data_IF_956547619296
#
_entry.id   IF_956547619296
#
_cell.length_a   1.000
_cell.length_b   1.000
_cell.length_c   1.000
_cell.angle_alpha   90.00
_cell.angle_beta   90.00
_cell.angle_gamma   90.00
#
_symmetry.space_group_name_H-M   'P 1'
#
loop_
_entity.id
_entity.type
_entity.pdbx_description
1 polymer ?
#
# COMPACT_ATOMS: atom_id res chain seq x y z
N UNK A 1 -22.00 5.98 -13.25
CA UNK A 1 -22.14 6.96 -12.62
C UNK A 1 -20.51 8.06 -11.98
N UNK A 2 -20.06 8.95 -12.52
CA UNK A 2 -18.90 9.23 -11.53
C UNK A 2 -19.36 10.58 -10.56
N UNK A 3 -18.88 10.42 -9.26
CA UNK A 3 -19.35 11.29 -8.18
C UNK A 3 -18.30 11.37 -7.38
N UNK A 4 -17.96 13.03 -7.08
CA UNK A 4 -16.71 12.83 -6.13
C UNK A 4 -16.94 12.72 -4.44
N UNK A 5 -16.08 11.97 -4.13
CA UNK A 5 -16.23 11.61 -2.51
C UNK A 5 -16.33 12.89 -1.60
N UNK A 6 -16.21 13.94 -1.98
CA UNK A 6 -16.20 15.49 -1.06
C UNK A 6 -17.58 15.82 -1.05
N UNK A 7 -18.58 15.81 -2.15
CA UNK A 7 -19.67 16.04 -2.51
C UNK A 7 -20.47 15.01 -1.30
N UNK A 8 -21.23 14.99 -0.30
CA UNK A 8 -21.45 14.11 0.79
C UNK A 8 -23.11 14.05 -0.03
N UNK A 9 -23.96 15.08 -0.34
CA UNK A 9 -25.26 14.61 -1.16
C UNK A 9 -25.13 14.18 -2.27
N UNK A 10 -24.39 13.69 -3.47
CA UNK A 10 -23.74 13.09 -4.61
C UNK A 10 -23.79 11.78 -4.06
N UNK A 11 -22.66 11.66 -3.24
CA UNK A 11 -21.90 10.46 -2.86
C UNK A 11 -23.45 9.56 -2.01
N UNK A 12 -24.13 9.88 -1.19
CA UNK A 12 -25.51 9.62 -0.40
C UNK A 12 -26.42 9.19 -1.85
N UNK A 13 -26.84 9.97 -2.53
CA UNK A 13 -28.25 10.23 -3.53
C UNK A 13 -27.29 8.58 -4.48
N UNK A 14 -25.88 8.45 -4.37
CA UNK A 14 -26.01 7.39 -5.49
C UNK A 14 -25.62 6.25 -4.71
N UNK A 15 -25.57 6.25 -3.59
CA UNK A 15 -25.37 4.63 -2.90
C UNK A 15 -27.01 4.21 -2.95
N UNK A 16 -27.76 4.96 -2.11
CA UNK A 16 -29.63 5.11 -2.22
C UNK A 16 -30.10 4.33 -3.74
N UNK A 17 -29.69 5.26 -4.98
CA UNK A 17 -29.84 4.70 -5.84
C UNK A 17 -29.13 3.52 -6.29
N UNK A 18 -28.25 2.98 -5.93
CA UNK A 18 -27.46 1.71 -6.35
C UNK A 18 -28.80 0.17 -5.63
N UNK A 19 -29.07 0.82 -4.47
CA UNK A 19 -29.26 -0.05 -3.99
C UNK A 19 -28.12 -1.02 -3.01
N UNK A 20 -27.01 -1.05 -3.22
CA UNK A 20 -25.85 -2.16 -3.09
C UNK A 20 -25.58 -2.55 -1.86
N UNK A 21 -25.80 -3.92 -1.78
CA UNK A 21 -25.39 -4.38 -0.44
C UNK A 21 -24.00 -4.86 0.34
N UNK A 22 -22.89 -3.90 -0.62
CA UNK A 22 -21.78 -4.06 -0.41
C UNK A 22 -20.77 -2.89 -1.16
N UNK A 23 -20.05 -2.14 -0.07
CA UNK A 23 -19.07 -1.04 -0.86
C UNK A 23 -17.85 -0.98 -0.64
N UNK A 24 -17.24 -0.93 -1.55
CA UNK A 24 -15.84 -1.35 -1.86
C UNK A 24 -15.35 0.42 -1.95
N UNK A 25 -14.38 0.85 -0.81
CA UNK A 25 -14.16 2.62 -0.92
C UNK A 25 -12.77 2.07 -1.31
N UNK A 26 -12.17 2.44 -2.67
CA UNK A 26 -10.54 2.52 -2.92
C UNK A 26 -10.35 4.09 -3.01
N UNK A 27 -11.08 5.19 -3.27
CA UNK A 27 -11.08 6.56 -3.24
C UNK A 27 -10.15 7.07 -2.77
N UNK A 28 -8.80 6.99 -2.77
CA UNK A 28 -7.71 7.78 -2.02
C UNK A 28 -6.64 8.22 -3.14
N UNK A 29 -5.96 9.55 -2.68
CA UNK A 29 -4.81 10.25 -2.84
C UNK A 29 -3.61 9.52 -2.98
N UNK A 30 -3.01 8.73 -3.87
CA UNK A 30 -1.91 8.14 -3.55
C UNK A 30 -0.43 9.16 -3.60
N UNK A 31 -0.40 9.63 -4.95
CA UNK A 31 0.65 10.02 -4.73
C UNK A 31 0.68 11.60 -4.38
N UNK A 32 1.92 11.90 -3.56
CA UNK A 32 1.99 13.07 -2.42
C UNK A 32 2.31 14.29 -3.36
N UNK A 33 1.26 15.08 -2.67
CA UNK A 33 0.87 16.58 -3.21
C UNK A 33 1.73 17.80 -2.03
N UNK A 34 1.65 18.55 -2.88
CA UNK A 34 1.52 19.33 -1.79
C UNK A 34 0.01 20.31 -1.43
N UNK A 35 -0.63 20.28 -2.25
CA UNK A 35 -1.92 20.49 -1.80
C UNK A 35 -2.90 19.07 -0.73
N UNK A 36 -2.15 19.43 0.86
CA UNK A 36 -2.44 18.27 1.81
C UNK A 36 -3.69 18.53 1.93
N UNK A 37 -4.11 19.86 1.75
CA UNK A 37 -5.78 20.05 2.37
C UNK A 37 -6.35 19.26 0.92
N UNK A 38 -6.59 19.40 -0.17
CA UNK A 38 -7.29 18.60 -0.94
C UNK A 38 -6.87 17.20 -0.25
N UNK A 39 -5.62 16.69 -0.11
CA UNK A 39 -5.54 15.43 0.15
C UNK A 39 -6.04 15.05 1.45
N UNK A 40 -6.35 15.43 2.40
CA UNK A 40 -7.27 15.66 3.62
C UNK A 40 -8.62 15.22 2.95
N UNK A 41 -8.94 16.15 2.68
CA UNK A 41 -10.67 16.72 2.39
C UNK A 41 -11.17 15.15 1.24
N UNK A 42 -10.25 14.91 -0.03
CA UNK A 42 -10.78 13.29 -0.49
C UNK A 42 -10.51 12.12 0.51
N UNK A 43 -8.95 12.02 1.20
CA UNK A 43 -8.63 10.99 1.91
C UNK A 43 -9.67 10.59 3.13
N UNK A 44 -9.83 11.67 3.91
CA UNK A 44 -10.40 11.64 4.92
C UNK A 44 -11.80 11.72 5.35
N UNK A 45 -12.39 13.41 4.92
CA UNK A 45 -14.02 13.48 4.58
C UNK A 45 -14.57 12.56 4.06
N UNK A 46 -13.93 12.86 2.40
CA UNK A 46 -14.49 11.52 1.13
C UNK A 46 -14.63 10.29 1.58
N UNK A 47 -13.79 9.75 3.06
CA UNK A 47 -13.92 8.23 3.55
C UNK A 47 -15.28 9.04 4.67
N UNK A 48 -14.75 9.62 5.32
CA UNK A 48 -16.00 9.82 6.31
C UNK A 48 -17.96 10.15 5.26
N UNK A 49 -17.47 10.92 4.65
CA UNK A 49 -19.03 10.97 3.81
C UNK A 49 -19.48 9.49 2.93
N UNK A 50 -18.30 8.56 2.66
CA UNK A 50 -18.67 7.35 2.44
C UNK A 50 -19.55 6.33 3.50
N UNK A 51 -18.99 6.89 4.41
CA UNK A 51 -19.34 6.11 5.25
C UNK A 51 -20.64 6.66 6.25
N UNK A 52 -20.79 7.61 6.43
CA UNK A 52 -22.36 7.97 6.37
C UNK A 52 -22.96 7.88 5.19
N UNK A 53 -23.14 7.53 4.32
CA UNK A 53 -23.68 7.36 3.37
C UNK A 53 -24.25 5.87 3.10
N UNK A 54 -23.10 4.98 3.29
CA UNK A 54 -23.68 3.69 3.60
C UNK A 54 -24.11 3.21 4.94
N UNK A 55 -23.54 3.83 5.81
CA UNK A 55 -24.70 4.10 7.28
C UNK A 55 -26.45 4.39 6.59
N UNK A 56 -26.54 5.81 6.26
CA UNK A 56 -27.78 5.94 5.65
C UNK A 56 -28.52 5.12 4.43
N UNK A 57 -28.09 4.45 3.70
CA UNK A 57 -28.40 3.55 2.73
C UNK A 57 -28.96 2.11 2.99
N UNK A 58 -28.55 1.49 4.16
CA UNK A 58 -28.47 0.40 4.72
C UNK A 58 -27.38 -0.95 4.10
N UNK A 59 -26.48 -0.19 3.22
CA UNK A 59 -25.04 -1.27 3.24
C UNK A 59 -24.94 -1.80 4.25
N UNK A 60 -24.83 -3.39 3.50
CA UNK A 60 -24.98 -4.26 4.65
C UNK A 60 -23.04 -4.86 5.04
N UNK A 61 -22.70 -4.38 4.48
CA UNK A 61 -21.11 -4.92 4.31
C UNK A 61 -20.50 -3.44 3.32
N UNK A 62 -18.61 -2.84 3.84
CA UNK A 62 -18.08 -1.83 3.82
C UNK A 62 -16.79 -2.29 3.54
N UNK A 63 -16.23 -2.55 2.32
CA UNK A 63 -14.81 -2.46 2.85
C UNK A 63 -14.04 -1.76 2.31
N UNK A 64 -12.99 -0.84 3.05
CA UNK A 64 -12.14 0.01 3.07
C UNK A 64 -10.62 -0.08 2.55
N UNK A 65 -9.69 0.32 1.42
CA UNK A 65 -8.35 0.39 1.44
C UNK A 65 -7.61 1.43 2.48
N UNK A 66 -7.11 0.55 3.62
CA UNK A 66 -6.24 1.22 4.38
C UNK A 66 -4.97 1.26 3.97
N UNK A 67 -4.06 1.10 4.70
CA UNK A 67 -2.50 0.74 4.04
C UNK A 67 -1.58 0.17 5.69
N UNK A 68 -0.64 -0.17 5.23
CA UNK A 68 0.40 -0.73 6.37
C UNK A 68 0.78 0.52 6.81
N UNK A 69 1.05 1.69 6.11
CA UNK A 69 1.86 3.17 6.49
C UNK A 69 0.78 3.28 7.58
N UNK A 70 -0.32 3.17 7.84
CA UNK A 70 -1.03 4.00 8.98
C UNK A 70 -0.64 3.22 10.66
N UNK A 71 0.53 1.99 10.72
CA UNK A 71 0.57 2.01 11.76
C UNK A 71 2.28 2.94 11.87
N UNK A 72 2.67 3.36 10.86
CA UNK A 72 4.19 4.44 11.01
C UNK A 72 4.77 3.51 11.28
N UNK A 73 6.07 4.59 10.74
CA UNK A 73 7.34 4.03 11.05
C UNK A 73 8.35 4.20 11.77
N UNK A 74 8.47 3.25 13.23
CA UNK A 74 8.94 3.69 14.57
C UNK A 74 9.99 2.89 15.05
N UNK A 75 10.95 3.21 15.69
CA UNK A 75 11.89 2.29 16.09
C UNK A 75 11.68 1.19 16.83
N UNK A 76 10.49 1.57 17.82
CA UNK A 76 9.91 0.55 18.88
C UNK A 76 8.74 -0.67 17.99
N UNK A 77 8.40 -0.26 16.83
CA UNK A 77 7.40 -1.14 16.48
C UNK A 77 8.18 -2.40 16.44
N UNK A 78 6.90 -3.62 16.94
CA UNK A 78 7.17 -5.07 16.78
C UNK A 78 7.17 -5.40 15.15
N UNK A 79 8.27 -6.68 14.66
CA UNK A 79 8.55 -7.40 13.90
C UNK A 79 8.30 -8.58 13.24
N UNK A 80 7.22 -8.99 13.31
CA UNK A 80 6.16 -7.87 11.97
C UNK A 80 5.17 -7.37 13.14
N UNK A 81 4.46 -6.50 12.40
CA UNK A 81 3.08 -5.49 13.14
C UNK A 81 1.84 -6.78 12.55
N UNK A 82 1.11 -6.62 13.78
CA UNK A 82 -0.07 -7.56 13.53
C UNK A 82 -1.25 -6.65 13.43
N UNK A 83 -2.48 -7.23 12.86
CA UNK A 83 -3.98 -5.99 13.29
C UNK A 83 -4.14 -5.76 14.54
N UNK A 84 -3.58 -6.38 15.62
CA UNK A 84 -3.71 -6.21 16.70
C UNK A 84 -3.10 -5.19 17.36
N UNK A 85 -1.82 -4.67 16.71
CA UNK A 85 -1.03 -3.31 16.70
C UNK A 85 -1.87 -2.31 16.90
N UNK A 86 -1.50 -0.63 17.62
CA UNK A 86 -2.02 0.66 16.96
C UNK A 86 -1.51 1.18 15.75
N UNK A 87 -2.86 1.70 14.98
CA UNK A 87 -2.41 2.43 14.02
C UNK A 87 -1.97 3.91 14.41
N UNK A 88 -0.57 4.34 14.52
CA UNK A 88 -0.02 5.37 15.23
C UNK A 88 -0.15 6.54 14.48
N UNK A 89 0.20 6.31 12.69
CA UNK A 89 0.32 7.21 11.93
C UNK A 89 2.20 7.71 11.92
N UNK A 90 1.92 8.85 10.79
CA UNK A 90 3.24 9.86 10.39
C UNK A 90 3.06 11.14 10.58
N UNK A 91 2.83 11.86 11.64
CA UNK A 91 2.36 13.11 11.45
C UNK A 91 3.04 14.11 10.39
N UNK A 92 4.11 13.32 9.94
CA UNK A 92 4.90 14.91 9.00
C UNK A 92 5.10 14.39 7.94
N UNK A 93 4.30 12.74 7.44
CA UNK A 93 3.76 12.39 6.13
C UNK A 93 2.36 12.40 5.64
N UNK A 94 1.90 13.02 5.09
CA UNK A 94 0.29 13.53 5.27
C UNK A 94 -0.83 12.07 4.52
N UNK A 95 0.38 11.25 3.64
CA UNK A 95 -0.45 9.83 3.11
C UNK A 95 -0.50 9.57 4.63
N UNK A 96 0.76 9.14 5.22
CA UNK A 96 0.52 7.95 6.23
C UNK A 96 -0.25 8.61 7.74
N UNK A 97 -0.70 9.98 7.44
CA UNK A 97 -1.51 10.45 8.38
C UNK A 97 -2.68 10.45 7.98
N UNK A 98 -3.32 10.67 6.67
CA UNK A 98 -4.59 11.05 6.17
C UNK A 98 -4.94 8.83 6.34
N UNK A 99 -4.23 7.97 5.96
CA UNK A 99 -4.63 6.67 6.05
C UNK A 99 -4.93 6.15 7.43
N UNK A 100 -4.10 6.92 8.11
CA UNK A 100 -4.37 6.82 9.66
C UNK A 100 -5.66 6.74 10.09
N UNK A 101 -6.13 8.32 10.02
CA UNK A 101 -7.29 9.12 10.39
C UNK A 101 -8.47 8.43 9.62
N UNK A 102 -8.39 7.70 8.27
CA UNK A 102 -9.12 7.08 7.58
C UNK A 102 -9.96 5.90 8.19
N UNK A 103 -8.85 4.75 8.87
CA UNK A 103 -8.46 3.27 9.44
C UNK A 103 -9.44 3.99 10.70
N UNK A 104 -8.96 5.28 11.18
CA UNK A 104 -9.68 5.15 12.81
C UNK A 104 -10.79 5.24 12.66
N UNK A 105 -11.67 5.88 11.39
CA UNK A 105 -12.91 6.50 10.84
C UNK A 105 -13.92 5.03 10.98
N UNK A 106 -13.33 4.04 10.28
CA UNK A 106 -13.63 2.52 10.14
C UNK A 106 -13.91 1.95 10.92
N UNK A 107 -12.78 2.35 11.86
CA UNK A 107 -13.12 1.29 13.46
C UNK A 107 -14.34 1.97 13.91
N UNK A 108 -14.01 3.09 14.31
CA UNK A 108 -15.17 3.75 15.39
C UNK A 108 -16.69 3.60 14.20
N UNK A 109 -16.71 3.24 12.87
CA UNK A 109 -17.62 2.97 12.30
C UNK A 109 -18.28 1.66 12.01
N UNK A 110 -17.36 0.85 12.25
CA UNK A 110 -17.67 -0.59 13.11
C UNK A 110 -18.11 -0.74 14.29
N UNK A 111 -17.73 0.01 15.04
CA UNK A 111 -18.20 -0.23 16.24
C UNK A 111 -19.60 0.50 16.67
N UNK A 112 -19.66 1.67 15.72
CA UNK A 112 -20.98 1.99 15.84
C UNK A 112 -22.34 1.49 15.29
N UNK A 113 -22.13 0.40 14.30
CA UNK A 113 -22.68 -0.43 13.03
C UNK A 113 -22.30 -1.42 13.50
N UNK A 114 -22.52 -2.49 14.68
CA UNK A 114 -21.84 -4.19 14.90
C UNK A 114 -23.14 -5.09 14.31
N UNK A 115 -23.90 -4.50 13.65
CA UNK A 115 -25.29 -5.39 12.58
C UNK A 115 -24.14 -5.62 11.06
N UNK A 116 -23.41 -4.80 10.87
CA UNK A 116 -23.04 -4.95 9.89
C UNK A 116 -21.08 -4.80 9.43
N UNK A 117 -20.80 -5.38 8.55
CA UNK A 117 -19.66 -6.16 8.28
C UNK A 117 -18.51 -4.62 7.95
N UNK A 118 -17.44 -3.90 8.34
CA UNK A 118 -16.49 -3.32 8.45
C UNK A 118 -15.33 -4.39 8.05
N UNK A 119 -14.75 -3.97 6.86
CA UNK A 119 -13.52 -4.68 6.53
C UNK A 119 -12.65 -3.70 6.69
N UNK A 120 -11.54 -3.74 6.75
CA UNK A 120 -10.40 -2.45 6.64
C UNK A 120 -9.04 -3.70 6.33
N UNK A 121 -8.72 -3.14 4.97
CA UNK A 121 -7.55 -3.58 4.42
C UNK A 121 -6.51 -3.09 4.31
N UNK A 122 -5.51 -3.59 4.73
CA UNK A 122 -4.07 -2.79 5.00
C UNK A 122 -2.62 -3.36 4.03
N UNK A 123 -2.64 -3.40 3.08
CA UNK A 123 -1.84 -3.68 2.35
C UNK A 123 -0.30 -2.96 2.94
N UNK A 124 1.03 -3.86 2.54
CA UNK A 124 2.25 -3.35 2.25
C UNK A 124 2.27 -2.40 0.87
N UNK A 125 3.54 -2.30 0.58
CA UNK A 125 3.87 -1.68 -1.07
C UNK A 125 3.06 -2.41 -2.13
N UNK A 126 1.93 -2.00 -2.63
CA UNK A 126 1.50 -2.42 -3.19
C UNK A 126 2.27 -2.42 -5.11
N UNK A 127 2.88 -3.28 -5.40
CA UNK A 127 3.96 -3.58 -6.55
C UNK A 127 3.48 -4.05 -7.76
N UNK A 128 3.56 -4.32 -8.94
CA UNK A 128 3.12 -4.89 -10.07
C UNK A 128 3.21 -4.11 -11.12
N UNK A 129 2.66 -4.95 -12.60
CA UNK A 129 3.39 -4.70 -14.28
C UNK A 129 2.23 -3.13 -14.58
N UNK A 130 1.13 -2.82 -14.00
CA UNK A 130 0.23 -1.89 -14.33
C UNK A 130 0.43 -1.13 -13.20
N UNK A 131 1.51 -1.15 -11.91
CA UNK A 131 1.47 0.13 -10.86
C UNK A 131 2.00 0.94 -11.57
N UNK A 132 1.72 2.25 -11.82
CA UNK A 132 2.57 3.64 -11.77
C UNK A 132 2.30 4.54 -11.29
N UNK A 133 3.30 4.03 -9.81
CA UNK A 133 3.05 5.18 -8.69
C UNK A 133 3.95 6.30 -8.32
N UNK A 134 4.56 6.80 -7.38
CA UNK A 134 5.57 7.59 -7.13
C UNK A 134 6.79 6.79 -6.37
N UNK A 135 6.37 5.96 -5.80
CA UNK A 135 7.54 4.57 -5.62
C UNK A 135 7.98 3.76 -6.49
N UNK A 136 7.52 3.66 -7.49
CA UNK A 136 7.57 2.96 -8.91
C UNK A 136 8.78 3.66 -9.49
N UNK A 137 8.37 4.89 -9.18
CA UNK A 137 9.28 5.89 -10.13
C UNK A 137 10.22 6.14 -9.33
N UNK A 138 10.48 6.39 -7.79
CA UNK A 138 11.56 6.78 -6.84
C UNK A 138 12.56 5.02 -7.10
N UNK A 139 12.44 4.45 -7.36
CA UNK A 139 13.40 3.07 -7.68
C UNK A 139 13.46 3.13 -9.16
N UNK A 140 12.50 3.37 -10.37
CA UNK A 140 13.14 3.84 -11.39
C UNK A 140 13.33 5.01 -12.21
N UNK A 141 13.66 5.77 -11.69
CA UNK A 141 14.48 7.60 -11.83
C UNK A 141 15.13 7.90 -11.20
N UNK A 142 15.37 7.73 -9.77
CA UNK A 142 16.72 7.69 -8.54
C UNK A 142 17.74 7.35 -9.60
N UNK A 143 19.26 7.98 -9.71
CA UNK A 143 19.92 8.38 -10.39
C UNK A 143 21.32 6.83 -9.22
N UNK A 144 20.63 7.02 -8.06
CA UNK A 144 21.76 6.13 -7.07
C UNK A 144 20.46 5.90 -5.98
N UNK A 145 21.25 5.21 -4.56
CA UNK A 145 20.99 4.53 -3.72
C UNK A 145 21.27 5.58 -2.86
N UNK A 146 20.50 5.90 -1.44
CA UNK A 146 21.28 6.64 -0.78
C UNK A 146 21.63 5.60 0.43
N UNK A 147 22.63 5.40 0.79
CA UNK A 147 23.33 4.97 2.20
C UNK A 147 23.11 5.75 4.01
N UNK A 148 22.38 6.30 4.74
CA UNK A 148 22.20 7.16 5.48
C UNK A 148 22.17 6.24 6.85
N UNK A 149 23.00 4.53 6.46
CA UNK A 149 22.91 3.82 7.62
C UNK A 149 21.76 2.58 8.07
N UNK A 150 20.92 2.47 6.87
CA UNK A 150 19.89 1.99 7.42
C UNK A 150 19.22 0.95 6.29
N UNK A 151 20.39 0.51 4.97
CA UNK A 151 19.94 -0.56 3.44
C UNK A 151 20.08 -1.61 4.26
N UNK A 152 20.23 -2.19 5.65
CA UNK A 152 19.60 -3.63 6.49
C UNK A 152 18.20 -3.40 6.72
N UNK A 153 17.72 -2.39 6.59
CA UNK A 153 16.33 -2.56 6.82
C UNK A 153 15.21 -3.03 6.04
N UNK A 154 14.21 -4.35 6.55
CA UNK A 154 13.22 -4.92 5.75
C UNK A 154 12.15 -3.76 5.15
N UNK A 155 12.03 -4.37 4.15
CA UNK A 155 10.99 -3.94 3.09
C UNK A 155 9.86 -5.01 2.63
N UNK A 156 8.77 -5.17 2.52
CA UNK A 156 7.67 -5.67 2.04
C UNK A 156 6.96 -5.26 0.71
N UNK A 157 6.64 -5.96 -0.05
CA UNK A 157 5.59 -5.74 -1.35
C UNK A 157 4.63 -6.71 -1.39
N UNK A 158 3.94 -6.43 -1.53
CA UNK A 158 2.77 -7.30 -2.68
C UNK A 158 2.16 -7.15 -4.10
N UNK A 159 2.06 -8.05 -4.61
CA UNK A 159 1.62 -7.99 -6.27
C UNK A 159 0.05 -7.52 -6.01
N UNK A 160 0.11 -7.15 -6.93
CA UNK A 160 -1.55 -5.98 -7.48
C UNK A 160 -2.53 -7.46 -7.60
N UNK A 161 -2.26 -7.99 -8.16
CA UNK A 161 -3.30 -9.23 -8.28
C UNK A 161 -3.73 -10.06 -6.75
N UNK A 162 -2.54 -10.34 -6.27
CA UNK A 162 -3.01 -10.85 -4.67
C UNK A 162 -3.86 -10.11 -3.75
N UNK A 163 -3.28 -8.47 -3.85
CA UNK A 163 -4.33 -7.53 -3.34
C UNK A 163 -5.87 -7.51 -3.67
N UNK A 164 -5.84 -7.92 -5.14
CA UNK A 164 -7.34 -8.07 -6.17
C UNK A 164 -8.26 -9.05 -5.44
N UNK A 165 -7.39 -10.55 -5.12
CA UNK A 165 -7.62 -11.75 -4.63
C UNK A 165 -7.78 -11.76 -2.63
N UNK A 166 -7.14 -11.07 -2.68
CA UNK A 166 -7.61 -10.83 -1.19
C UNK A 166 -8.79 -10.01 -0.62
N UNK A 167 -8.76 -9.04 -1.47
CA UNK A 167 -10.18 -8.28 -1.22
C UNK A 167 -11.40 -8.97 -1.65
N UNK A 168 -11.28 -9.74 -2.82
CA UNK A 168 -12.25 -10.35 -3.33
C UNK A 168 -12.37 -11.85 -2.36
N UNK A 169 -11.36 -12.54 -1.37
CA UNK A 169 -11.99 -13.16 -0.65
C UNK A 169 -12.43 -12.68 0.89
N UNK A 170 -12.23 -11.69 0.68
CA UNK A 170 -12.42 -10.69 2.11
C UNK A 170 -14.22 -10.43 1.86
N UNK A 171 -14.30 -9.64 1.13
CA UNK A 171 -15.57 -9.50 0.29
C UNK A 171 -16.58 -10.88 0.00
N UNK A 172 -16.63 -11.56 -0.70
CA UNK A 172 -17.40 -12.58 -0.64
C UNK A 172 -17.42 -13.42 0.42
N UNK A 173 -16.40 -13.54 1.46
CA UNK A 173 -16.56 -14.19 2.70
C UNK A 173 -17.01 -13.69 3.83
N UNK A 174 -17.79 -12.31 3.72
CA UNK A 174 -17.45 -11.11 4.24
C UNK A 174 -17.15 -10.90 5.70
N UNK A 175 -15.80 -11.35 5.65
CA UNK A 175 -15.08 -11.07 6.53
C UNK A 175 -14.86 -9.59 7.17
N UNK A 176 -15.25 -9.10 8.70
CA UNK A 176 -15.46 -8.45 8.93
C UNK A 176 -14.19 -7.92 9.70
N UNK A 177 -13.32 -6.77 10.60
CA UNK A 177 -11.96 -6.20 10.97
C UNK A 177 -10.96 -5.87 10.02
N UNK A 178 -9.62 -5.62 11.00
CA UNK A 178 -8.48 -5.02 10.00
C UNK A 178 -7.99 -6.58 9.39
N UNK A 179 -7.46 -6.60 8.42
CA UNK A 179 -6.53 -7.71 7.56
C UNK A 179 -5.29 -6.72 6.56
N UNK A 180 -3.90 -7.03 7.33
CA UNK A 180 -2.90 -6.62 6.45
C UNK A 180 -2.99 -7.59 5.30
N UNK A 181 -2.41 -7.45 4.40
CA UNK A 181 -2.49 -7.82 3.21
C UNK A 181 -0.66 -7.54 2.44
N UNK A 182 0.17 -8.54 2.40
CA UNK A 182 1.58 -8.64 2.16
C UNK A 182 1.94 -10.09 1.55
N UNK A 183 2.79 -9.88 0.41
CA UNK A 183 3.77 -10.75 -0.07
C UNK A 183 4.86 -11.80 0.82
N UNK A 184 4.81 -13.13 0.69
CA UNK A 184 5.71 -13.56 1.60
C UNK A 184 7.33 -13.25 1.28
N UNK A 185 8.13 -13.48 2.73
CA UNK A 185 9.08 -13.14 2.51
C UNK A 185 9.62 -11.94 2.43
N UNK A 186 10.76 -11.41 2.46
CA UNK A 186 11.14 -9.64 2.78
C UNK A 186 12.42 -9.62 2.02
N UNK A 187 12.41 -8.20 1.62
CA UNK A 187 13.26 -7.62 0.47
C UNK A 187 14.56 -6.56 1.75
N UNK A 188 15.61 -6.16 2.23
CA UNK A 188 16.55 -5.28 2.67
C UNK A 188 16.49 -4.17 1.42
N UNK A 189 16.40 -2.78 1.71
CA UNK A 189 16.83 -2.01 1.14
C UNK A 189 17.93 -2.13 0.07
N UNK A 190 19.09 -2.71 0.67
CA UNK A 190 20.43 -2.76 0.13
C UNK A 190 19.83 -3.76 -0.92
N UNK A 191 19.28 -5.05 -1.22
CA UNK A 191 19.15 -6.42 -2.15
C UNK A 191 18.41 -5.52 -3.27
N UNK A 192 17.49 -4.66 -3.19
CA UNK A 192 16.39 -3.82 -3.89
C UNK A 192 17.24 -2.68 -4.71
N UNK A 193 17.81 -2.50 -3.92
CA UNK A 193 19.31 -1.50 -4.81
C UNK A 193 20.06 -2.16 -5.77
N UNK A 194 20.75 -3.37 -5.22
CA UNK A 194 21.63 -4.22 -6.21
C UNK A 194 21.03 -5.01 -7.13
N UNK A 195 19.65 -5.54 -6.62
CA UNK A 195 18.94 -6.29 -7.91
C UNK A 195 18.71 -5.43 -9.20
N UNK A 196 18.90 -3.91 -9.23
CA UNK A 196 18.14 -3.15 -9.78
C UNK A 196 19.38 -2.76 -10.64
N UNK A 197 20.81 -3.20 -9.73
CA UNK A 197 21.85 -2.40 -10.37
C UNK A 197 22.14 -0.89 -9.95
N UNK A 198 21.56 -0.30 -8.86
CA UNK A 198 21.48 1.16 -8.00
C UNK A 198 22.80 1.90 -7.78
N UNK A 199 23.65 2.46 -8.11
CA UNK A 199 25.10 2.39 -7.42
C UNK A 199 24.45 2.99 -6.15
N UNK A 200 24.83 2.68 -5.03
CA UNK A 200 24.76 3.10 -3.34
C UNK A 200 25.77 4.10 -3.06
N UNK A 201 25.06 5.24 -2.45
CA UNK A 201 26.50 6.11 -2.42
C UNK A 201 25.93 6.53 -0.55
N UNK A 202 27.19 6.30 0.32
CA UNK A 202 27.02 6.83 1.83
C UNK A 202 26.76 8.28 1.78
N UNK A 203 25.69 9.02 3.09
CA UNK A 203 25.66 10.70 3.18
C UNK A 203 25.51 10.18 3.99
N UNK A 204 25.66 11.23 5.20
CA UNK A 204 25.18 11.40 6.61
C UNK A 204 23.62 11.82 6.51
N UNK A 205 22.78 11.20 7.31
CA UNK A 205 21.32 11.35 7.67
C UNK A 205 20.80 12.72 7.33
N UNK A 206 21.54 13.69 7.79
CA UNK A 206 21.28 15.15 7.77
C UNK A 206 21.60 15.67 6.95
N UNK A 207 22.57 15.73 5.62
CA UNK A 207 22.97 16.28 4.61
C UNK A 207 21.27 15.53 4.23
N UNK A 208 20.94 14.17 3.68
CA UNK A 208 19.79 13.73 2.56
C UNK A 208 18.45 14.38 3.22
N UNK A 209 18.11 14.38 4.57
CA UNK A 209 17.21 14.99 4.87
C UNK A 209 16.92 16.82 4.48
N UNK A 210 17.77 17.58 4.46
CA UNK A 210 18.01 18.52 4.28
C UNK A 210 17.74 18.78 2.70
N UNK A 211 18.52 17.59 1.81
CA UNK A 211 18.66 17.86 0.53
C UNK A 211 16.94 17.15 0.25
N UNK A 212 16.59 16.33 0.74
CA UNK A 212 14.90 15.70 0.48
C UNK A 212 13.92 16.97 0.68
N UNK A 213 14.23 17.79 2.23
CA UNK A 213 13.34 18.96 2.16
C UNK A 213 13.73 20.10 1.22
N UNK A 214 14.64 20.10 0.63
CA UNK A 214 15.24 21.07 -0.35
C UNK A 214 14.62 20.34 -1.87
N UNK A 215 14.44 19.41 -2.23
CA UNK A 215 13.92 18.83 -3.72
C UNK A 215 12.54 19.15 -3.91
N UNK A 216 12.22 18.90 -2.36
CA UNK A 216 10.40 18.63 -2.24
C UNK A 216 10.24 20.44 -2.90
N UNK A 217 10.53 20.98 -1.59
CA UNK A 217 10.04 22.55 -1.97
C UNK A 217 10.21 22.88 -3.45
N UNK A 218 11.08 22.63 -3.90
CA UNK A 218 11.19 23.14 -5.32
C UNK A 218 10.84 22.38 -6.30
N UNK A 219 10.09 21.67 -6.05
CA UNK A 219 9.21 20.59 -6.82
C UNK A 219 9.69 19.59 -7.86
N UNK A 220 11.04 19.14 -7.11
CA UNK A 220 12.25 18.31 -7.79
C UNK A 220 11.72 17.24 -7.68
N UNK A 221 10.87 16.41 -6.95
CA UNK A 221 10.95 15.39 -6.29
C UNK A 221 9.15 14.92 -5.73
N UNK A 222 9.00 13.92 -5.89
CA UNK A 222 7.59 13.38 -5.49
C UNK A 222 7.22 12.47 -4.37
N UNK A 223 8.69 12.22 -3.87
CA UNK A 223 9.04 11.76 -2.48
C UNK A 223 9.23 12.90 -1.51
N UNK A 224 8.16 13.21 -0.44
CA UNK A 224 8.02 14.05 0.79
C UNK A 224 9.06 13.72 1.68
N UNK A 225 9.38 14.42 2.71
CA UNK A 225 10.90 14.39 3.20
C UNK A 225 10.22 13.47 4.64
N UNK A 226 9.26 13.89 5.04
CA UNK A 226 8.76 12.65 5.96
C UNK A 226 8.51 11.24 5.62
N UNK A 227 8.19 10.45 4.64
CA UNK A 227 8.85 9.57 4.42
C UNK A 227 9.88 8.71 4.72
N UNK A 228 11.17 9.51 4.97
CA UNK A 228 12.37 9.10 5.34
C UNK A 228 12.33 8.07 6.30
N UNK A 229 11.42 8.30 7.41
CA UNK A 229 11.23 7.63 8.35
C UNK A 229 10.70 6.18 8.28
N UNK A 230 10.28 6.04 7.29
CA UNK A 230 9.61 4.53 6.79
C UNK A 230 10.79 4.00 5.97
N UNK A 231 11.97 4.50 5.67
CA UNK A 231 13.02 3.56 5.19
C UNK A 231 13.93 3.81 6.31
N UNK A 232 13.68 4.21 7.34
CA UNK A 232 14.87 4.32 8.66
C UNK A 232 14.47 3.64 9.91
N UNK A 233 13.15 2.60 9.65
CA UNK A 233 12.33 2.11 10.60
C UNK A 233 12.06 0.90 10.45
N UNK A 234 11.15 -0.18 11.36
CA UNK A 234 10.47 -1.26 10.99
C UNK A 234 8.98 -0.79 10.48
N UNK A 235 8.59 -1.06 9.71
CA UNK A 235 6.98 -1.17 9.34
C UNK A 235 6.36 -2.59 8.87
N UNK A 236 7.17 -3.58 8.56
CA UNK A 236 6.29 -5.01 8.04
C UNK A 236 5.31 -5.46 8.89
N UNK A 237 5.01 -6.17 7.84
CA UNK A 237 3.34 -6.63 8.55
C UNK A 237 3.33 -8.22 8.71
N UNK A 238 2.17 -8.51 9.38
CA UNK A 238 1.86 -10.30 9.10
C UNK A 238 0.89 -10.38 8.52
N UNK A 239 1.00 -11.25 7.41
CA UNK A 239 -0.50 -11.56 6.52
C UNK A 239 -1.06 -13.17 7.03
N UNK A 240 -0.12 -13.23 8.23
CA UNK A 240 -1.01 -14.30 8.49
C UNK A 240 -2.82 -14.75 9.27
N UNK A 241 -2.91 -13.47 9.84
CA UNK A 241 -4.46 -13.64 9.57
C UNK A 241 -4.91 -13.46 9.03
N UNK A 242 -5.19 -12.90 7.73
CA UNK A 242 -5.66 -12.87 6.36
C UNK A 242 -5.43 -14.36 5.85
N UNK A 243 -4.59 -15.21 5.68
CA UNK A 243 -3.98 -16.94 5.28
C UNK A 243 -5.60 -17.37 6.59
N UNK A 244 -5.13 -17.50 7.57
CA UNK A 244 -6.37 -18.41 8.49
C UNK A 244 -7.96 -17.89 8.15
N UNK A 245 -8.09 -16.86 7.53
CA UNK A 245 -9.50 -16.21 8.28
C UNK A 245 -10.12 -16.55 6.09
N UNK A 246 -8.97 -16.18 5.63
CA UNK A 246 -9.87 -17.03 4.28
C UNK A 246 -9.37 -17.87 3.00
N UNK A 247 -8.06 -18.59 3.53
CA UNK A 247 -7.54 -19.49 2.84
C UNK A 247 -6.50 -18.69 1.99
N UNK A 248 -6.59 -17.53 1.85
CA UNK A 248 -5.79 -16.82 1.04
C UNK A 248 -4.13 -16.96 1.06
N UNK A 249 -3.47 -17.06 0.18
CA UNK A 249 -1.81 -16.70 0.37
C UNK A 249 -1.47 -16.53 -0.78
N UNK A 250 -0.57 -15.30 -1.14
CA UNK A 250 0.07 -14.84 -2.12
C UNK A 250 0.33 -15.52 -3.01
N UNK A 251 0.40 -15.59 -4.57
CA UNK A 251 1.23 -16.11 -5.24
C UNK A 251 2.52 -16.04 -5.48
N UNK A 252 3.01 -14.60 -5.19
CA UNK A 252 4.13 -14.08 -5.64
C UNK A 252 4.94 -13.83 -3.82
N UNK A 253 6.24 -13.66 -4.04
CA UNK A 253 6.99 -12.97 -2.49
C UNK A 253 7.05 -11.89 -2.85
N UNK A 254 7.70 -10.83 -2.03
CA UNK A 254 8.15 -10.38 -2.27
C UNK A 254 9.41 -9.54 -3.07
N UNK A 255 9.98 -10.58 -3.02
CA UNK A 255 11.18 -10.33 -4.04
C UNK A 255 10.54 -10.05 -5.74
N UNK A 256 10.07 -11.69 -5.73
CA UNK A 256 9.32 -12.09 -7.19
C UNK A 256 8.47 -10.67 -7.80
N UNK A 257 7.72 -10.45 -6.82
CA UNK A 257 7.08 -8.50 -7.16
C UNK A 257 7.75 -7.50 -7.19
N UNK A 258 9.10 -7.33 -6.47
CA UNK A 258 9.76 -6.25 -7.04
C UNK A 258 10.41 -6.51 -8.18
N UNK A 259 10.74 -7.66 -8.42
CA UNK A 259 11.65 -7.99 -9.53
C UNK A 259 10.48 -7.76 -10.97
N UNK A 260 9.48 -8.65 -10.69
CA UNK A 260 8.69 -7.96 -11.92
C UNK A 260 8.09 -6.70 -12.01
N UNK A 261 7.74 -5.69 -10.97
CA UNK A 261 7.77 -4.72 -11.21
C UNK A 261 8.95 -3.88 -12.02
N UNK A 262 9.92 -4.37 -11.37
CA UNK A 262 11.01 -3.40 -12.33
C UNK A 262 11.66 -4.05 -13.34
N UNK A 263 10.91 -5.01 -13.76
CA UNK A 263 11.08 -5.64 -15.25
C UNK A 263 10.13 -4.70 -16.05
N UNK A 264 8.80 -4.26 -15.50
CA UNK A 264 8.08 -4.35 -16.40
C UNK A 264 8.13 -2.68 -16.90
N UNK A 265 8.70 -1.84 -15.51
CA UNK A 265 9.19 -1.16 -16.20
C UNK A 265 10.78 -0.52 -16.32
N UNK A 266 11.42 -1.66 -16.81
CA UNK A 266 12.74 -1.76 -18.16
C UNK A 266 14.19 -1.46 -17.18
N UNK A 267 14.30 -1.72 -15.96
CA UNK A 267 15.23 -1.47 -15.14
C UNK A 267 16.02 -3.59 -14.93
N UNK A 268 15.21 -4.45 -15.16
CA UNK A 268 15.76 -5.53 -14.92
C UNK A 268 15.21 -6.24 -17.04
N UNK A 269 16.37 -6.99 -17.38
CA UNK A 269 16.21 -7.48 -18.28
C UNK A 269 14.81 -8.42 -18.24
N UNK A 270 14.11 -8.67 -19.54
CA UNK A 270 12.82 -9.69 -19.60
C UNK A 270 13.33 -10.71 -19.57
N UNK A 271 12.26 -11.47 -18.58
CA UNK A 271 12.55 -12.73 -18.16
C UNK A 271 12.97 -13.83 -19.53
N UNK A 272 14.01 -14.53 -19.04
CA UNK A 272 14.92 -15.38 -20.31
C UNK A 272 13.41 -16.60 -20.47
N UNK A 273 12.94 -16.38 -21.87
CA UNK A 273 12.08 -17.61 -21.46
C UNK A 273 12.94 -18.70 -21.45
N UNK A 274 11.95 -20.09 -20.35
CA UNK A 274 12.78 -21.49 -20.23
C UNK A 274 13.40 -21.87 -21.33
N UNK A 275 14.73 -22.23 -21.17
CA UNK A 275 15.26 -22.71 -22.51
C UNK A 275 14.65 -24.49 -22.49
N UNK A 276 13.88 -24.34 -23.58
CA UNK A 276 13.41 -25.88 -23.97
C UNK A 276 14.42 -27.02 -23.61
N UNK A 277 14.57 -27.79 -22.87
CA UNK A 277 15.27 -29.01 -22.64
C UNK A 277 15.32 -29.47 -24.10
N UNK A 278 16.89 -29.86 -24.46
CA UNK A 278 16.81 -30.39 -25.54
C UNK A 278 17.28 -31.51 -25.74
N UNK A 279 16.42 -32.37 -24.65
CA UNK A 279 16.41 -33.87 -24.49
C UNK A 279 15.27 -34.04 -25.55
N UNK A 280 14.15 -33.60 -25.92
CA UNK A 280 12.94 -33.43 -26.15
C UNK A 280 13.25 -33.92 -27.89
N UNK A 281 14.07 -33.94 -28.42
CA UNK A 281 13.92 -33.66 -29.92
C UNK A 281 14.69 -35.40 -30.35
N UNK A 282 14.69 -35.80 -29.82
CA UNK A 282 15.78 -37.48 -29.91
C UNK A 282 14.60 -38.83 -29.97
N UNK A 283 13.42 -38.80 -29.90
CA UNK A 283 12.77 -39.71 -29.87
C UNK A 283 11.49 -39.79 -31.29
N UNK A 284 11.90 -39.12 -32.11
CA UNK A 284 11.49 -39.26 -33.47
C UNK A 284 12.12 -38.97 -34.17
N UNK A 285 12.93 -40.28 -34.60
CA UNK A 285 13.60 -40.62 -35.77
C UNK A 285 13.58 -42.06 -35.74
#
# INVERSE_FOLDING_TARGET
ERVDVRDRDAVRAALERSGADALVHLAFILNPSHDEHLMYDVDVNGTHNVLEAAAAAGTGQVLVTSSATAYGAFPDNPKPLTEDDPVRGAPAFAYARDKTEADRLCQLWAAAHPDRVMTIVRPCIVFGPNVDNYLVRLWTKTPFSPDVGHLDNQIQFVHEDDVVEAISALLLGRHGGAFNVAGDGLMTLRECAEAIGSPIRRMPLRAYRGLARMMWAARLSEAPPGQIDFALHPWIVSNEKLKRTTGWSPKQTSRETFEITMRAHGKLPPERAPTGDPTAATLAA
#
